data_IF_523052668453
#
_entry.id   IF_523052668453
#
_cell.length_a   1.000
_cell.length_b   1.000
_cell.length_c   1.000
_cell.angle_alpha   90.00
_cell.angle_beta   90.00
_cell.angle_gamma   90.00
#
_symmetry.space_group_name_H-M   'P 1'
#
loop_
_entity.id
_entity.type
_entity.pdbx_description
1 polymer ?
#
# COMPACT_ATOMS: atom_id res chain seq x y z
N UNK A 1 26.44 -4.39 3.65
CA UNK A 1 26.26 -3.68 4.31
C UNK A 1 24.71 -3.12 3.60
N UNK A 2 23.65 -2.75 4.39
CA UNK A 2 22.51 -1.76 4.36
C UNK A 2 22.03 -0.62 4.73
N UNK A 3 21.19 0.28 4.08
CA UNK A 3 20.70 1.56 5.49
C UNK A 3 19.09 0.77 4.78
N UNK A 4 18.43 1.21 6.39
CA UNK A 4 16.68 0.96 6.58
C UNK A 4 16.63 2.16 7.13
N UNK A 5 15.29 2.44 6.53
CA UNK A 5 14.41 3.48 7.05
C UNK A 5 12.62 2.87 6.60
N UNK A 6 11.80 3.73 7.41
CA UNK A 6 10.44 3.85 7.14
C UNK A 6 10.37 4.46 5.50
N UNK A 7 9.11 3.24 4.80
CA UNK A 7 9.17 3.77 3.38
C UNK A 7 7.77 3.01 3.13
N UNK A 8 7.10 4.43 2.26
CA UNK A 8 5.89 4.66 2.01
C UNK A 8 5.51 4.54 0.52
N UNK A 9 5.04 3.20 -0.50
CA UNK A 9 5.23 3.28 -1.55
C UNK A 9 3.64 3.51 -1.68
N UNK A 10 3.42 4.71 -2.25
CA UNK A 10 2.33 5.50 -3.22
C UNK A 10 1.74 4.63 -4.26
N UNK A 11 2.82 4.09 -5.00
CA UNK A 11 2.38 3.22 -6.26
C UNK A 11 4.01 2.58 -6.87
N UNK A 12 3.51 1.27 -6.36
CA UNK A 12 4.44 0.26 -7.41
C UNK A 12 3.28 -0.51 -7.97
N UNK A 13 3.66 -0.12 -9.57
CA UNK A 13 2.51 -0.01 -10.49
C UNK A 13 3.30 -0.58 -11.65
N UNK A 14 2.92 -1.54 -12.85
CA UNK A 14 2.99 -1.67 -14.18
C UNK A 14 1.48 -1.57 -14.93
N UNK A 15 1.43 -1.69 -16.21
CA UNK A 15 -0.14 -1.89 -17.24
C UNK A 15 -0.67 -3.07 -16.46
N UNK A 16 -0.54 -4.19 -15.63
CA UNK A 16 -1.12 -5.57 -15.26
C UNK A 16 -1.77 -5.18 -14.02
N UNK A 17 -0.98 -4.54 -12.87
CA UNK A 17 -1.07 -5.11 -11.24
C UNK A 17 -0.58 -3.28 -10.70
N UNK A 18 -0.81 -3.40 -9.54
CA UNK A 18 -0.47 -1.87 -8.78
C UNK A 18 -0.70 -2.06 -7.39
N UNK A 19 0.54 -1.70 -6.62
CA UNK A 19 -0.03 -1.64 -5.40
C UNK A 19 0.33 -0.14 -4.48
N UNK A 20 -0.55 -0.40 -3.08
CA UNK A 20 0.60 0.70 -1.95
C UNK A 20 0.92 0.20 -1.47
N UNK A 21 1.83 0.50 -0.70
CA UNK A 21 1.99 -0.40 0.62
C UNK A 21 3.00 0.91 1.97
N UNK A 22 2.33 0.82 2.91
CA UNK A 22 3.20 1.44 4.09
C UNK A 22 4.30 0.18 4.63
N UNK A 23 5.44 0.55 4.98
CA UNK A 23 6.55 -0.08 5.36
C UNK A 23 7.23 0.59 6.85
N UNK A 24 6.61 0.22 7.62
CA UNK A 24 7.12 0.56 9.07
C UNK A 24 8.71 0.35 9.12
N UNK A 25 9.61 0.89 10.19
CA UNK A 25 10.67 0.06 10.64
C UNK A 25 10.77 0.93 12.03
N UNK A 26 11.50 -0.16 13.12
CA UNK A 26 11.61 0.03 14.46
C UNK A 26 12.14 1.83 14.49
N UNK A 27 12.56 2.68 14.09
CA UNK A 27 13.21 4.13 14.13
C UNK A 27 12.69 4.67 12.50
N UNK A 28 12.26 5.96 13.02
CA UNK A 28 11.90 6.98 11.85
C UNK A 28 13.41 7.74 11.00
N UNK A 29 14.62 7.40 11.54
CA UNK A 29 15.48 7.97 10.93
C UNK A 29 16.38 6.77 10.42
N UNK A 30 17.44 6.78 9.13
CA UNK A 30 17.78 5.97 8.74
C UNK A 30 19.11 5.91 9.36
N UNK A 31 18.95 3.57 9.63
CA UNK A 31 20.04 3.43 10.00
C UNK A 31 21.01 2.62 9.24
N UNK A 32 22.30 2.36 9.20
CA UNK A 32 23.07 1.35 8.55
C UNK A 32 22.69 0.00 9.44
N UNK A 33 22.58 -0.94 8.79
CA UNK A 33 22.60 -2.50 9.23
C UNK A 33 23.60 -3.48 8.16
N UNK A 34 23.76 -4.62 9.07
CA UNK A 34 24.53 -5.91 8.58
C UNK A 34 23.41 -7.20 9.09
N UNK A 35 23.59 -8.13 8.28
CA UNK A 35 23.67 -9.25 8.62
C UNK A 35 22.01 -9.60 8.38
N UNK A 36 21.45 -10.11 9.62
CA UNK A 36 20.37 -10.37 10.41
C UNK A 36 19.75 -8.95 10.75
N UNK A 37 20.28 -8.39 11.23
CA UNK A 37 19.40 -6.35 11.15
C UNK A 37 19.22 -6.38 9.96
N UNK A 38 19.61 -6.18 8.67
CA UNK A 38 19.16 -5.95 7.57
C UNK A 38 18.11 -6.67 6.61
N UNK A 39 17.64 -8.21 7.86
CA UNK A 39 16.46 -8.60 7.52
C UNK A 39 17.23 -9.38 6.16
N UNK A 40 18.64 -10.09 6.27
CA UNK A 40 18.99 -10.72 4.80
C UNK A 40 19.61 -11.87 5.37
N UNK A 41 19.61 -12.63 4.59
CA UNK A 41 20.14 -14.37 4.43
C UNK A 41 18.36 -15.31 5.22
N UNK A 42 18.92 -16.23 5.26
CA UNK A 42 17.44 -17.45 4.88
C UNK A 42 16.74 -17.24 6.71
N UNK A 43 15.63 -17.12 6.42
CA UNK A 43 14.74 -16.85 7.98
C UNK A 43 14.71 -15.64 8.69
N UNK A 44 15.62 -14.47 8.01
CA UNK A 44 15.83 -13.12 8.60
C UNK A 44 15.01 -12.68 7.96
N UNK A 45 14.20 -12.30 7.37
CA UNK A 45 13.54 -11.36 6.41
C UNK A 45 12.28 -10.89 7.77
N UNK A 46 11.76 -11.57 8.62
CA UNK A 46 11.12 -10.95 9.95
C UNK A 46 12.02 -10.68 10.97
N UNK A 47 13.16 -10.65 10.98
CA UNK A 47 14.30 -10.24 12.29
C UNK A 47 14.74 -9.01 12.11
N UNK A 48 14.82 -8.17 11.06
CA UNK A 48 15.62 -6.73 10.96
C UNK A 48 14.67 -5.59 11.46
N UNK A 49 15.57 -4.87 11.49
CA UNK A 49 15.21 -3.16 11.68
C UNK A 49 13.86 -2.73 10.89
N UNK A 50 13.10 -3.05 9.82
CA UNK A 50 12.25 -2.99 8.96
C UNK A 50 11.26 -4.06 8.42
N UNK A 51 9.83 -3.63 8.31
CA UNK A 51 9.26 -4.57 7.41
C UNK A 51 9.17 -4.65 6.03
N UNK A 52 9.81 -5.71 5.82
CA UNK A 52 10.29 -6.03 4.53
C UNK A 52 8.67 -6.34 3.67
N UNK A 53 7.62 -6.87 4.20
CA UNK A 53 6.40 -6.97 3.73
C UNK A 53 5.58 -6.06 3.50
N UNK A 54 5.33 -5.35 4.25
CA UNK A 54 4.58 -4.13 4.31
C UNK A 54 2.61 -4.58 4.32
N UNK A 55 2.07 -3.56 4.90
CA UNK A 55 0.58 -3.85 4.42
C UNK A 55 -0.06 -3.59 3.00
N UNK A 56 0.44 -4.34 2.31
CA UNK A 56 -0.13 -3.99 0.99
C UNK A 56 -1.85 -3.97 0.41
N UNK A 57 -2.37 -2.76 -0.47
CA UNK A 57 -2.97 -3.01 -1.05
C UNK A 57 -2.96 -3.23 -2.57
N UNK A 58 -3.09 -4.32 -3.10
CA UNK A 58 -2.69 -4.48 -4.32
C UNK A 58 -4.38 -5.57 -4.71
N UNK A 59 -4.60 -4.49 -5.61
CA UNK A 59 -6.78 -4.72 -6.37
C UNK A 59 -6.81 -5.72 -6.75
N UNK A 60 -5.22 -6.71 -7.44
CA UNK A 60 -5.66 -8.15 -8.37
C UNK A 60 -5.86 -9.00 -6.88
N UNK A 61 -4.44 -8.99 -6.02
CA UNK A 61 -4.35 -9.59 -5.20
C UNK A 61 -5.99 -9.95 -3.96
N UNK A 62 -6.19 -8.67 -3.90
CA UNK A 62 -7.48 -8.80 -3.07
C UNK A 62 -8.66 -9.09 -3.80
N UNK A 63 -8.52 -9.59 -5.22
CA UNK A 63 -9.80 -10.67 -6.06
C UNK A 63 -10.29 -9.67 -6.86
N UNK A 64 -9.80 -8.20 -6.37
CA UNK A 64 -10.74 -7.11 -7.63
C UNK A 64 -10.33 -7.37 -8.92
N UNK A 65 -10.09 -8.75 -9.68
CA UNK A 65 -9.53 -8.59 -11.18
C UNK A 65 -10.29 -7.75 -12.13
N UNK A 66 -11.24 -7.00 -12.48
CA UNK A 66 -11.80 -6.09 -12.99
C UNK A 66 -11.61 -4.95 -12.91
N UNK A 67 -10.49 -4.56 -11.90
CA UNK A 67 -10.41 -3.27 -11.39
C UNK A 67 -9.87 -2.35 -12.31
N UNK A 68 -7.94 -2.75 -12.20
CA UNK A 68 -7.08 -1.98 -12.77
C UNK A 68 -6.21 -2.91 -13.59
N UNK A 69 -6.29 -2.44 -15.56
CA UNK A 69 -5.58 -3.46 -16.18
C UNK A 69 -6.19 -2.74 -17.47
N UNK A 70 -5.41 -2.80 -18.67
CA UNK A 70 -5.74 -2.11 -19.75
C UNK A 70 -7.03 -2.60 -20.31
N UNK A 71 -8.42 -2.03 -20.91
CA UNK A 71 -9.73 -1.70 -20.96
C UNK A 71 -10.26 -2.40 -19.70
N UNK A 72 -9.82 -2.24 -18.10
CA UNK A 72 -11.02 -2.36 -17.17
C UNK A 72 -11.11 -1.08 -16.42
N UNK A 73 -11.83 -0.67 -15.05
CA UNK A 73 -12.29 0.24 -14.38
C UNK A 73 -11.33 1.56 -14.63
N UNK A 74 -10.26 0.80 -14.23
CA UNK A 74 -8.98 1.60 -14.15
C UNK A 74 -8.06 1.68 -15.45
N UNK A 75 -8.74 2.36 -16.16
CA UNK A 75 -7.63 1.92 -18.20
C UNK A 75 -6.25 2.16 -17.80
N UNK A 76 -5.65 0.82 -18.11
CA UNK A 76 -3.97 1.31 -17.34
C UNK A 76 -3.53 1.95 -19.08
N UNK A 77 -3.83 1.74 -20.25
CA UNK A 77 -3.62 2.59 -21.64
C UNK A 77 -3.93 3.65 -21.81
N UNK A 78 -4.68 4.36 -20.80
CA UNK A 78 -4.92 5.57 -20.57
C UNK A 78 -3.80 6.39 -19.86
N UNK A 79 -3.88 7.86 -19.72
CA UNK A 79 -3.52 8.24 -18.22
C UNK A 79 -4.34 8.30 -17.40
N UNK A 80 -3.92 8.59 -15.79
CA UNK A 80 -4.71 8.44 -15.32
C UNK A 80 -4.10 9.29 -13.46
N UNK A 81 -5.14 9.77 -12.80
CA UNK A 81 -4.64 10.77 -12.11
C UNK A 81 -4.83 9.84 -10.26
N UNK A 82 -3.64 9.28 -9.38
CA UNK A 82 -3.78 8.37 -8.89
C UNK A 82 -3.78 9.49 -7.50
N UNK A 83 -4.70 9.56 -6.86
CA UNK A 83 -4.62 10.31 -5.24
C UNK A 83 -4.74 9.84 -4.23
N UNK A 84 -3.54 10.02 -3.18
CA UNK A 84 -3.34 8.92 -2.03
C UNK A 84 -3.85 10.13 -0.95
N UNK A 85 -4.83 10.00 -0.09
CA UNK A 85 -5.38 10.40 1.30
C UNK A 85 -4.93 9.85 2.69
N UNK A 86 -3.79 10.40 3.19
CA UNK A 86 -3.31 10.26 4.68
C UNK A 86 -4.24 11.07 5.64
N UNK A 87 -5.07 10.01 6.52
CA UNK A 87 -6.16 10.45 7.03
C UNK A 87 -5.54 10.36 8.46
N UNK A 88 -5.73 11.51 9.59
CA UNK A 88 -4.97 11.21 11.10
C UNK A 88 -6.85 11.25 11.83
N UNK A 89 -6.69 10.73 12.91
CA UNK A 89 -7.96 10.34 14.19
C UNK A 89 -8.57 11.65 13.96
N UNK A 90 -8.12 12.40 14.20
CA UNK A 90 -8.93 13.67 14.68
C UNK A 90 -8.89 15.31 13.31
N UNK A 91 -8.52 14.34 12.32
CA UNK A 91 -8.55 15.71 10.65
C UNK A 91 -7.72 16.62 10.90
N UNK A 92 -6.53 16.44 11.89
CA UNK A 92 -5.88 17.73 11.84
C UNK A 92 -4.00 16.86 11.42
N UNK A 93 -3.49 18.06 10.94
CA UNK A 93 -2.09 17.79 10.51
C UNK A 93 -1.36 17.03 12.03
N UNK A 94 -1.61 17.15 12.96
CA UNK A 94 -0.46 16.43 13.89
C UNK A 94 -1.41 15.27 14.80
N UNK A 95 -2.61 15.04 14.01
CA UNK A 95 -3.17 13.61 14.89
C UNK A 95 -2.34 12.03 13.94
N UNK A 96 -2.23 11.37 14.36
CA UNK A 96 -2.00 10.02 14.37
C UNK A 96 -2.78 9.90 12.93
N UNK A 97 -2.15 9.26 12.13
CA UNK A 97 -2.25 8.20 11.09
C UNK A 97 -3.31 7.44 11.09
N UNK A 98 -4.51 7.12 10.93
CA UNK A 98 -5.23 6.43 11.09
C UNK A 98 -5.81 5.46 9.77
N UNK A 99 -5.35 6.18 8.22
CA UNK A 99 -6.07 5.54 7.06
C UNK A 99 -5.66 5.87 5.95
N UNK A 100 -4.69 5.30 5.23
CA UNK A 100 -4.75 5.44 4.10
C UNK A 100 -5.57 5.39 3.00
N UNK A 101 -6.27 6.16 2.09
CA UNK A 101 -6.90 6.05 1.43
C UNK A 101 -6.71 6.42 -0.38
N UNK A 102 -7.19 5.57 -1.14
CA UNK A 102 -7.32 5.62 -2.87
C UNK A 102 -7.92 6.02 -3.77
N UNK A 103 -7.87 6.74 -4.48
CA UNK A 103 -9.14 7.50 -5.47
C UNK A 103 -8.09 7.55 -6.84
N UNK A 104 -8.63 7.19 -8.06
CA UNK A 104 -7.95 7.47 -9.43
C UNK A 104 -9.34 8.59 -9.79
N UNK A 105 -8.69 9.21 -10.80
CA UNK A 105 -9.29 10.13 -12.01
C UNK A 105 -8.95 10.18 -13.36
N UNK A 106 -9.82 9.60 -13.94
CA UNK A 106 -9.39 9.15 -15.60
C UNK A 106 -10.54 9.74 -16.38
N UNK A 107 -10.24 10.50 -17.36
CA UNK A 107 -11.13 10.93 -18.52
C UNK A 107 -12.08 11.86 -17.80
N UNK A 108 -11.80 12.73 -16.83
CA UNK A 108 -12.56 13.10 -15.87
C UNK A 108 -13.35 12.69 -15.10
N UNK A 109 -13.61 11.54 -14.97
CA UNK A 109 -14.26 10.65 -14.23
C UNK A 109 -13.47 9.94 -12.69
N UNK A 110 -14.23 10.27 -11.66
CA UNK A 110 -13.69 9.87 -10.00
C UNK A 110 -13.72 8.72 -10.27
N UNK A 111 -12.95 7.47 -9.92
CA UNK A 111 -13.07 6.14 -9.94
C UNK A 111 -12.46 5.75 -8.06
N UNK A 112 -13.23 5.44 -7.26
CA UNK A 112 -13.12 5.12 -5.91
C UNK A 112 -12.29 3.61 -5.76
N UNK A 113 -11.33 3.82 -5.05
CA UNK A 113 -10.43 2.42 -4.78
C UNK A 113 -11.86 0.85 -4.55
N UNK A 114 -11.23 -0.03 -5.06
CA UNK A 114 -12.36 -1.04 -5.42
C UNK A 114 -11.91 -1.72 -3.58
N UNK A 115 -13.10 -1.93 -3.28
CA UNK A 115 -13.18 -2.96 -2.12
C UNK A 115 -12.49 -4.84 -1.90
N UNK A 116 -11.68 -5.00 -1.11
CA UNK A 116 -11.43 -6.66 -1.66
C UNK A 116 -12.57 -7.27 -1.63
N UNK A 117 -12.34 -8.59 -2.38
CA UNK A 117 -13.44 -9.91 -2.57
C UNK A 117 -13.43 -10.97 -2.18
N UNK A 118 -12.06 -10.99 -0.94
CA UNK A 118 -12.18 -12.65 -0.56
C UNK A 118 -13.37 -12.93 -0.24
N UNK A 119 -13.62 -14.17 -0.21
CA UNK A 119 -14.87 -14.50 0.52
C UNK A 119 -14.06 -14.95 1.88
N UNK A 120 -15.19 -14.73 2.59
CA UNK A 120 -14.89 -14.94 4.31
C UNK A 120 -14.05 -14.29 4.97
N UNK A 121 -13.32 -13.40 4.56
CA UNK A 121 -13.13 -11.77 5.30
C UNK A 121 -14.27 -11.31 6.29
N UNK A 122 -13.33 -11.04 7.59
CA UNK A 122 -14.34 -10.24 8.73
C UNK A 122 -14.40 -8.87 7.97
N UNK A 123 -13.95 -8.33 6.95
CA UNK A 123 -14.17 -7.21 6.56
C UNK A 123 -14.48 -6.93 4.64
N UNK A 124 -15.48 -7.83 4.29
CA UNK A 124 -15.29 -8.04 3.04
C UNK A 124 -15.93 -6.44 2.60
N UNK A 125 -15.84 -5.45 2.60
CA UNK A 125 -16.23 -4.52 2.18
C UNK A 125 -15.09 -3.38 2.21
N UNK A 126 -13.86 -3.57 2.93
CA UNK A 126 -12.28 -2.36 3.08
C UNK A 126 -12.07 -2.15 1.62
N UNK A 127 -11.33 -0.61 1.69
CA UNK A 127 -11.16 -0.64 0.32
C UNK A 127 -9.99 0.28 0.91
N UNK A 128 -9.59 0.43 2.15
CA UNK A 128 -8.42 1.31 2.37
C UNK A 128 -7.54 0.99 3.49
N UNK A 129 -6.64 1.11 3.82
CA UNK A 129 -6.04 0.84 4.46
C UNK A 129 -5.83 0.86 6.28
N UNK A 130 -5.83 0.79 6.77
CA UNK A 130 -6.18 0.84 8.28
C UNK A 130 -5.13 -0.29 9.29
N UNK A 131 -5.22 0.20 10.35
CA UNK A 131 -4.58 -1.01 11.48
C UNK A 131 -5.36 -2.32 11.50
N UNK A 132 -7.08 -1.95 11.32
CA UNK A 132 -7.37 -3.68 11.13
C UNK A 132 -7.96 -4.02 10.06
N UNK A 133 -7.07 -3.71 8.98
CA UNK A 133 -7.28 -4.31 7.98
C UNK A 133 -6.32 -5.51 7.62
#
# INVERSE_FOLDING_TARGET
MGNCCPEMDIWEANSISQAFTPHTCKDISAKPCTGALCGDGEGNRYKGLCDKDGCDFASYRWVATEFYCKGKKVDTSKKMTVTTQFVTKDNTDRGELSEIRRVYVQDGKVIQNEAVKIKGMTKPTADSLTEEF
#
